data_IF_241173742856
#
_entry.id   IF_241173742856
#
_cell.length_a   1.000
_cell.length_b   1.000
_cell.length_c   1.000
_cell.angle_alpha   90.00
_cell.angle_beta   90.00
_cell.angle_gamma   90.00
#
_symmetry.space_group_name_H-M   'P 1'
#
loop_
_entity.id
_entity.type
_entity.pdbx_description
1 polymer ?
#
# COMPACT_ATOMS: atom_id res chain seq x y z
N UNK A 1 7.83 -11.33 7.06
CA UNK A 1 7.29 -9.58 7.46
C UNK A 1 6.35 -9.19 7.28
N UNK A 2 5.65 -8.63 7.92
CA UNK A 2 4.36 -7.71 8.11
C UNK A 2 4.69 -6.11 7.74
N UNK A 3 4.31 -5.60 6.63
CA UNK A 3 4.49 -4.39 6.03
C UNK A 3 3.18 -3.54 6.82
N UNK A 4 3.61 -2.08 7.33
CA UNK A 4 2.05 -1.38 7.60
C UNK A 4 0.80 -1.29 6.39
N UNK A 5 1.00 -1.44 5.16
CA UNK A 5 0.22 -1.43 3.96
C UNK A 5 -0.60 -2.94 4.38
N UNK A 6 0.29 -3.98 4.10
CA UNK A 6 -0.53 -5.37 4.46
C UNK A 6 -1.48 -5.26 5.47
N UNK A 7 -1.42 -4.82 6.53
CA UNK A 7 -2.16 -4.82 7.64
C UNK A 7 -3.12 -3.60 7.10
N UNK A 8 -2.60 -2.91 6.98
CA UNK A 8 -4.16 -1.90 6.15
C UNK A 8 -4.99 -2.34 5.29
N UNK A 9 -4.46 -2.97 4.55
CA UNK A 9 -5.22 -4.31 3.71
C UNK A 9 -6.15 -5.01 4.30
N UNK A 10 -5.76 -5.97 5.38
CA UNK A 10 -6.59 -7.00 6.20
C UNK A 10 -7.71 -5.83 7.01
N UNK A 11 -7.10 -4.59 7.44
CA UNK A 11 -7.91 -4.00 8.13
C UNK A 11 -9.26 -3.53 6.88
N UNK A 12 -8.96 -3.02 6.30
CA UNK A 12 -9.75 -2.45 5.21
C UNK A 12 -11.12 -3.33 4.75
N UNK A 13 -12.55 -2.70 5.17
CA UNK A 13 -13.91 -3.43 4.80
C UNK A 13 -13.63 -4.20 3.31
N UNK A 14 -12.89 -3.78 2.35
CA UNK A 14 -12.68 -4.38 1.18
C UNK A 14 -11.85 -4.99 0.90
N UNK A 15 -11.85 -6.25 0.19
CA UNK A 15 -10.63 -7.34 -0.69
C UNK A 15 -9.56 -5.97 -0.90
N UNK A 16 -8.35 -6.97 -0.80
CA UNK A 16 -6.97 -6.03 -1.38
C UNK A 16 -6.94 -5.74 -3.21
N UNK A 17 -8.19 -7.27 -3.44
CA UNK A 17 -8.10 -7.34 -5.17
C UNK A 17 -8.96 -5.71 -5.33
N UNK A 18 -9.89 -5.32 -5.08
CA UNK A 18 -10.74 -4.63 -5.18
C UNK A 18 -9.72 -2.94 -4.96
N UNK A 19 -9.27 -2.85 -3.92
CA UNK A 19 -8.39 -1.79 -3.95
C UNK A 19 -7.40 -1.60 -5.13
N UNK A 20 -6.89 -2.85 -5.32
CA UNK A 20 -5.66 -2.78 -6.51
C UNK A 20 -6.42 -2.23 -7.70
N UNK A 21 -7.86 -2.50 -8.26
CA UNK A 21 -8.65 -1.95 -9.07
C UNK A 21 -9.15 -0.71 -8.78
N UNK A 22 -9.41 0.04 -7.85
CA UNK A 22 -9.51 1.43 -7.71
C UNK A 22 -8.78 2.09 -8.31
N UNK A 23 -7.19 1.89 -8.03
CA UNK A 23 -5.65 2.44 -8.28
C UNK A 23 -5.63 2.22 -10.36
N UNK A 24 -6.63 1.40 -10.77
CA UNK A 24 -6.15 1.28 -11.62
C UNK A 24 -4.35 0.45 -11.92
N UNK A 25 -4.85 -0.75 -10.20
CA UNK A 25 -3.28 -1.42 -11.09
C UNK A 25 -3.78 -3.39 -10.87
N UNK A 26 -3.07 -4.18 -10.84
CA UNK A 26 -3.64 -5.60 -10.66
C UNK A 26 -3.20 -6.06 -9.29
N UNK A 27 -4.00 -6.86 -8.67
CA UNK A 27 -3.61 -7.77 -7.39
C UNK A 27 -2.63 -7.58 -7.27
N UNK A 28 -1.89 -8.47 -8.72
CA UNK A 28 -0.20 -8.79 -8.36
C UNK A 28 0.59 -7.80 -8.03
N UNK A 29 0.16 -6.63 -9.04
CA UNK A 29 1.09 -5.61 -8.05
C UNK A 29 1.10 -4.89 -6.80
N UNK A 30 -0.48 -4.96 -6.50
CA UNK A 30 -0.56 -4.61 -4.85
C UNK A 30 0.19 -5.56 -3.78
N UNK A 31 0.17 -6.80 -3.66
CA UNK A 31 0.78 -8.01 -3.42
C UNK A 31 1.94 -7.69 -3.20
N UNK A 32 3.26 -7.11 -4.66
CA UNK A 32 4.43 -7.01 -4.41
C UNK A 32 4.93 -5.33 -3.72
N UNK A 33 3.77 -4.47 -3.59
CA UNK A 33 3.60 -3.16 -3.09
C UNK A 33 3.98 -3.45 -1.55
N UNK A 34 2.47 -4.60 -1.05
CA UNK A 34 2.19 -4.79 0.26
C UNK A 34 3.34 -5.32 1.17
N UNK A 35 4.24 -6.34 -0.03
CA UNK A 35 5.34 -7.06 0.28
C UNK A 35 6.70 -6.41 0.27
N UNK A 36 6.76 -5.10 0.06
CA UNK A 36 7.91 -4.15 -0.36
C UNK A 36 8.83 -4.36 -1.42
N UNK A 37 8.73 -5.12 -2.22
CA UNK A 37 8.95 -5.66 -3.34
C UNK A 37 9.09 -4.74 -4.44
N UNK A 38 8.07 -4.06 -4.93
CA UNK A 38 8.09 -3.14 -5.37
C UNK A 38 7.68 -1.59 -4.97
N UNK A 39 8.53 -0.72 -5.10
CA UNK A 39 8.07 0.41 -4.69
C UNK A 39 7.14 1.27 -5.69
N UNK A 40 6.15 1.81 -4.74
CA UNK A 40 5.06 2.49 -5.66
C UNK A 40 5.46 4.41 -6.18
N UNK A 41 5.13 4.92 -6.92
CA UNK A 41 4.75 5.94 -7.28
C UNK A 41 4.17 7.09 -6.23
N UNK A 42 4.69 8.37 -5.89
CA UNK A 42 3.92 9.38 -5.00
C UNK A 42 2.76 9.58 -5.17
N UNK A 43 2.48 9.54 -6.18
CA UNK A 43 0.42 9.64 -6.84
C UNK A 43 0.16 8.34 -6.31
N UNK A 44 0.41 7.18 -6.50
CA UNK A 44 0.26 6.05 -5.98
C UNK A 44 -0.02 5.93 -4.67
N UNK A 45 0.87 6.20 -3.74
CA UNK A 45 0.98 6.60 -2.16
C UNK A 45 -0.41 7.07 -1.84
N UNK A 46 0.09 8.37 -2.61
CA UNK A 46 -1.14 9.39 -2.32
C UNK A 46 -2.89 8.79 -2.69
N UNK A 47 -2.86 8.29 -3.82
CA UNK A 47 -4.32 7.33 -4.29
C UNK A 47 -4.57 5.83 -3.08
N UNK A 48 -3.71 5.80 -2.69
CA UNK A 48 -3.77 4.28 -1.48
C UNK A 48 -4.25 4.74 -0.42
N UNK A 49 -2.88 5.83 0.31
CA UNK A 49 -4.20 6.81 1.61
C UNK A 49 -4.95 7.26 1.42
N UNK A 50 -5.58 7.52 0.19
CA UNK A 50 -6.80 8.35 0.14
C UNK A 50 -7.90 6.76 0.66
N UNK A 51 -7.69 5.96 -0.39
CA UNK A 51 -8.66 4.68 -0.40
C UNK A 51 -8.70 4.25 0.95
N UNK A 52 -7.49 3.74 1.48
CA UNK A 52 -7.62 3.13 2.86
C UNK A 52 -7.43 4.00 4.11
N UNK A 53 -7.71 5.24 3.62
CA UNK A 53 -8.23 6.54 4.68
C UNK A 53 -7.24 6.22 6.11
N UNK A 54 -5.73 6.27 5.73
CA UNK A 54 -4.77 6.50 6.18
C UNK A 54 -3.48 7.48 6.05
N UNK A 55 -2.53 7.76 6.63
CA UNK A 55 -1.71 8.74 5.77
C UNK A 55 -0.47 8.21 5.33
N UNK A 56 0.32 8.52 4.32
CA UNK A 56 1.03 7.89 3.20
C UNK A 56 2.65 7.79 3.90
N UNK A 57 2.63 8.61 5.71
CA UNK A 57 3.69 8.04 6.09
C UNK A 57 3.53 6.55 7.47
N UNK A 58 1.90 6.10 7.82
CA UNK A 58 1.62 5.29 7.98
C UNK A 58 1.51 3.49 7.36
N UNK A 59 1.83 3.97 5.63
CA UNK A 59 1.32 3.21 4.78
C UNK A 59 2.65 2.71 4.00
N UNK A 60 3.75 3.85 3.98
CA UNK A 60 4.95 3.42 3.29
C UNK A 60 5.74 4.49 4.76
N UNK A 61 6.18 3.59 5.88
CA UNK A 61 7.10 4.34 6.39
C UNK A 61 8.65 4.51 5.88
N UNK A 62 9.61 5.43 5.84
CA UNK A 62 10.40 5.82 5.43
C UNK A 62 11.39 4.95 5.96
N UNK A 63 11.92 3.77 5.61
CA UNK A 63 13.04 2.94 5.91
C UNK A 63 14.22 4.45 6.26
N UNK A 64 14.35 4.55 7.48
CA UNK A 64 15.41 5.39 7.62
C UNK A 64 16.61 4.05 7.82
N UNK A 65 17.00 4.12 6.72
CA UNK A 65 18.63 3.27 6.33
C UNK A 65 19.37 3.94 7.38
N UNK A 66 19.75 3.53 8.25
CA UNK A 66 20.96 3.32 9.24
C UNK A 66 21.44 3.42 8.07
N UNK A 67 22.57 4.33 8.14
CA UNK A 67 23.94 3.93 7.12
C UNK A 67 24.75 3.40 7.59
#
# INVERSE_FOLDING_TARGET
>A
MSTPLKHALVDHMEPAYRVAIQIGRSDGWLSKVAAGIKDPTEVEKNQLSKILGRTVGELFPSQIKVA
#
